data_IF_646941356780
#
_entry.id   IF_646941356780
#
_cell.length_a   1.000
_cell.length_b   1.000
_cell.length_c   1.000
_cell.angle_alpha   90.00
_cell.angle_beta   90.00
_cell.angle_gamma   90.00
#
_symmetry.space_group_name_H-M   'P 1'
#
loop_
_entity.id
_entity.type
_entity.pdbx_description
1 polymer ?
#
# COMPACT_ATOMS: atom_id res chain seq x y z
N UNK A 1 3.87 -26.69 -62.82
CA UNK A 1 4.59 -25.75 -61.72
C UNK A 1 3.64 -25.07 -61.04
N UNK A 2 3.58 -25.70 -59.40
CA UNK A 2 3.01 -25.46 -58.55
C UNK A 2 3.79 -24.89 -57.06
N UNK A 3 3.82 -23.85 -56.75
CA UNK A 3 4.55 -23.33 -55.45
C UNK A 3 4.02 -23.87 -54.16
N UNK A 4 4.65 -23.95 -53.17
CA UNK A 4 4.16 -24.66 -51.91
C UNK A 4 3.85 -23.61 -51.25
N UNK A 5 2.36 -22.98 -50.51
CA UNK A 5 1.73 -22.26 -49.68
C UNK A 5 2.60 -22.17 -48.16
N UNK A 6 3.78 -21.48 -48.21
CA UNK A 6 4.24 -21.22 -46.63
C UNK A 6 3.36 -20.94 -45.71
N UNK A 7 2.44 -21.69 -44.67
CA UNK A 7 1.98 -21.06 -43.42
C UNK A 7 2.52 -20.54 -43.10
N UNK A 8 2.26 -19.50 -42.54
CA UNK A 8 3.04 -18.57 -41.73
C UNK A 8 2.48 -18.75 -40.08
N UNK A 9 3.14 -19.29 -39.36
CA UNK A 9 2.55 -19.66 -37.82
C UNK A 9 2.78 -18.25 -36.89
N UNK A 10 1.93 -17.71 -37.03
CA UNK A 10 2.02 -16.81 -35.85
C UNK A 10 1.93 -17.61 -34.71
N UNK A 11 2.80 -17.48 -33.78
CA UNK A 11 2.92 -17.57 -32.35
C UNK A 11 2.21 -16.13 -31.57
N UNK A 12 1.16 -15.98 -31.38
CA UNK A 12 0.26 -15.17 -30.02
C UNK A 12 1.02 -15.61 -29.16
N UNK A 13 2.09 -14.12 -28.42
CA UNK A 13 2.83 -13.98 -26.96
C UNK A 13 1.40 -13.71 -26.18
N UNK A 14 0.39 -14.56 -25.47
CA UNK A 14 -0.29 -14.32 -24.58
C UNK A 14 0.48 -13.53 -23.10
N UNK A 15 1.06 -12.08 -23.48
CA UNK A 15 1.27 -11.17 -22.76
C UNK A 15 -0.28 -11.52 -21.52
N UNK A 16 0.38 -12.36 -20.40
CA UNK A 16 -0.10 -12.43 -19.31
C UNK A 16 -1.16 -11.00 -18.60
N UNK A 17 -2.36 -10.78 -18.80
CA UNK A 17 -3.49 -10.14 -18.33
C UNK A 17 -2.95 -10.11 -16.73
N UNK A 18 -1.88 -8.78 -16.08
CA UNK A 18 -1.92 -8.94 -14.71
C UNK A 18 -3.51 -9.15 -14.07
N UNK A 19 -3.87 -9.90 -13.23
CA UNK A 19 -4.85 -9.97 -12.67
C UNK A 19 -4.65 -8.76 -11.75
N UNK A 20 -5.85 -8.47 -11.71
CA UNK A 20 -6.23 -7.02 -10.67
C UNK A 20 -5.51 -7.33 -9.19
N UNK A 21 -4.56 -6.67 -8.61
CA UNK A 21 -4.26 -7.38 -7.10
C UNK A 21 -5.82 -8.27 -6.12
N UNK A 22 -5.21 -9.44 -5.71
CA UNK A 22 -6.07 -10.07 -4.85
C UNK A 22 -6.10 -9.63 -3.54
N UNK A 23 -7.48 -9.06 -2.88
CA UNK A 23 -7.52 -8.77 -1.35
C UNK A 23 -6.59 -9.46 -0.24
N UNK A 24 -6.35 -10.91 -1.05
CA UNK A 24 -5.00 -11.74 -0.02
C UNK A 24 -3.84 -12.13 -0.84
N UNK A 25 -3.58 -11.25 -1.15
CA UNK A 25 -2.41 -11.23 -2.10
C UNK A 25 -1.03 -11.62 -0.96
N UNK A 26 0.30 -12.51 -0.59
CA UNK A 26 1.16 -12.32 0.54
C UNK A 26 2.37 -11.57 -0.77
N UNK A 27 3.27 -11.32 0.49
CA UNK A 27 4.49 -10.97 -0.64
C UNK A 27 5.43 -12.43 -0.73
N UNK A 28 5.46 -12.01 -2.05
CA UNK A 28 6.53 -13.61 -2.35
C UNK A 28 7.90 -13.15 -2.83
N UNK A 29 8.43 -11.70 -3.20
CA UNK A 29 9.60 -11.29 -3.13
C UNK A 29 10.18 -10.28 -2.35
N UNK A 30 11.28 -10.09 -2.10
CA UNK A 30 11.86 -8.75 -1.40
C UNK A 30 12.18 -9.17 -0.19
N UNK A 31 12.67 -8.31 0.85
CA UNK A 31 12.75 -8.27 1.92
C UNK A 31 11.29 -8.86 3.19
N UNK A 32 10.44 -8.02 2.51
CA UNK A 32 9.13 -8.63 3.34
C UNK A 32 8.96 -10.43 2.86
N UNK A 33 9.47 -11.23 2.38
CA UNK A 33 9.61 -13.01 2.53
C UNK A 33 10.67 -13.17 3.81
N UNK A 34 11.34 -12.39 4.21
CA UNK A 34 12.27 -12.77 5.88
C UNK A 34 11.69 -12.96 6.73
N UNK A 35 12.24 -13.85 7.80
CA UNK A 35 11.29 -13.81 8.87
C UNK A 35 10.56 -15.15 8.85
N UNK A 36 8.85 -14.31 9.03
CA UNK A 36 7.97 -15.29 9.13
C UNK A 36 7.03 -14.85 7.96
N UNK A 37 7.43 -14.09 6.88
CA UNK A 37 7.14 -13.49 5.74
C UNK A 37 6.21 -12.38 6.60
N UNK A 38 5.39 -11.98 5.12
CA UNK A 38 4.24 -10.42 5.51
C UNK A 38 2.99 -11.56 4.37
N UNK A 39 2.00 -11.53 4.93
CA UNK A 39 0.69 -11.85 4.47
C UNK A 39 -0.39 -11.29 5.47
N UNK A 40 0.14 -10.15 5.89
CA UNK A 40 -1.16 -9.28 6.69
C UNK A 40 -2.24 -9.73 7.25
N UNK A 41 -3.46 -9.39 6.84
CA UNK A 41 -4.52 -9.74 7.34
C UNK A 41 -5.31 -10.96 6.60
N UNK A 42 -4.78 -11.45 5.61
CA UNK A 42 -5.09 -12.87 5.11
C UNK A 42 -5.52 -14.35 6.36
N UNK A 43 -6.91 -14.50 5.97
CA UNK A 43 -7.23 -15.45 7.03
C UNK A 43 -8.28 -14.42 8.33
N UNK A 44 -7.84 -13.42 8.50
CA UNK A 44 -8.89 -12.61 9.14
C UNK A 44 -9.93 -11.94 8.21
N UNK A 45 -10.97 -10.98 9.10
CA UNK A 45 -12.10 -10.27 8.74
C UNK A 45 -11.82 -9.49 7.46
N UNK A 46 -12.69 -9.50 6.59
CA UNK A 46 -12.53 -9.04 5.67
C UNK A 46 -13.81 -7.60 6.29
N UNK A 47 -12.85 -6.26 5.95
CA UNK A 47 -14.08 -4.96 6.34
C UNK A 47 -13.73 -3.90 5.31
N UNK A 48 -14.73 -3.03 4.62
CA UNK A 48 -14.87 -1.62 3.73
C UNK A 48 -14.97 -0.58 4.59
N UNK A 49 -14.26 0.26 4.55
CA UNK A 49 -14.12 1.08 5.31
C UNK A 49 -13.95 2.46 3.98
N UNK A 50 -14.76 3.43 4.52
CA UNK A 50 -15.27 5.10 3.67
C UNK A 50 -14.94 6.31 4.32
N UNK A 51 -14.78 5.88 5.88
CA UNK A 51 -14.49 6.79 6.80
C UNK A 51 -13.31 7.08 7.43
N UNK A 52 -12.99 8.11 8.26
CA UNK A 52 -11.27 8.14 8.78
C UNK A 52 -11.49 7.46 10.30
N UNK A 53 -12.89 7.48 10.99
CA UNK A 53 -13.15 7.11 12.08
C UNK A 53 -12.96 5.62 11.98
N UNK A 54 -13.96 4.44 10.82
CA UNK A 54 -14.11 3.73 10.57
C UNK A 54 -12.15 3.09 10.31
N UNK A 55 -11.85 3.59 9.24
CA UNK A 55 -10.64 3.23 9.19
C UNK A 55 -9.45 3.05 10.13
N UNK A 56 -10.01 4.15 11.09
CA UNK A 56 -9.11 3.98 13.04
C UNK A 56 -9.06 2.68 13.33
N UNK A 57 -10.43 2.85 13.54
CA UNK A 57 -11.12 1.23 14.37
C UNK A 57 -11.03 0.26 13.31
N UNK A 58 -10.69 -0.18 12.30
CA UNK A 58 -9.87 -1.29 12.03
C UNK A 58 -9.14 -1.69 11.84
N UNK A 59 -7.97 -0.73 12.03
CA UNK A 59 -6.68 -0.52 12.21
C UNK A 59 -5.66 -0.94 13.26
N UNK A 60 -6.15 0.23 14.10
CA UNK A 60 -5.70 0.09 15.65
C UNK A 60 -5.58 -1.12 16.42
N UNK A 61 -6.00 -2.35 16.23
CA UNK A 61 -5.54 -3.54 17.15
C UNK A 61 -4.89 -4.26 16.21
N UNK A 62 -4.12 -5.27 16.80
CA UNK A 62 -3.64 -6.46 16.29
C UNK A 62 -3.96 -7.57 15.63
N UNK A 63 -5.72 -7.48 15.29
CA UNK A 63 -6.26 -9.01 14.75
C UNK A 63 -6.38 -8.71 13.45
N UNK A 64 -5.97 -9.98 13.07
CA UNK A 64 -5.99 -9.93 11.69
C UNK A 64 -7.17 -9.21 10.87
N UNK A 65 -7.13 -8.45 9.99
CA UNK A 65 -7.97 -7.70 9.53
C UNK A 65 -7.57 -7.57 7.30
N UNK A 66 -8.27 -7.45 6.48
CA UNK A 66 -8.21 -7.17 5.61
C UNK A 66 -9.54 -5.94 5.56
N UNK A 67 -8.46 -4.57 4.90
CA UNK A 67 -8.86 -3.30 5.48
C UNK A 67 -9.29 -2.48 3.86
N UNK A 68 -10.26 -3.31 3.44
CA UNK A 68 -10.55 -2.62 1.93
C UNK A 68 -11.17 -0.83 2.06
N UNK A 69 -10.17 -0.01 1.76
CA UNK A 69 -10.59 1.76 1.34
C UNK A 69 -11.20 1.68 0.27
N UNK A 70 -12.45 2.10 0.20
CA UNK A 70 -13.60 2.63 -0.42
C UNK A 70 -13.81 3.87 -1.34
N UNK A 71 -13.14 4.56 -1.87
CA UNK A 71 -13.23 5.98 -2.59
C UNK A 71 -12.17 6.68 -1.88
N UNK A 72 -12.41 8.16 -1.69
CA UNK A 72 -11.45 9.05 -0.78
C UNK A 72 -12.00 8.98 0.09
N UNK A 73 -10.77 8.78 1.57
CA UNK A 73 -10.92 9.08 2.91
C UNK A 73 -10.01 10.37 2.84
N UNK A 74 -10.89 11.41 3.65
CA UNK A 74 -10.03 12.80 3.86
C UNK A 74 -10.10 12.77 5.33
N UNK A 75 -9.18 13.34 5.84
CA UNK A 75 -8.62 13.93 7.55
C UNK A 75 -7.48 14.48 7.20
N UNK A 76 -7.21 14.84 9.02
CA UNK A 76 -6.34 15.65 9.18
C UNK A 76 -5.33 14.81 10.69
N UNK A 77 -4.70 13.60 10.62
CA UNK A 77 -5.06 13.05 11.53
C UNK A 77 -3.57 11.65 11.70
N UNK A 78 -3.07 11.80 12.33
CA UNK A 78 -2.03 10.49 12.15
C UNK A 78 -2.35 8.84 12.87
N UNK A 79 -2.91 7.89 12.03
CA UNK A 79 -3.72 6.92 12.05
C UNK A 79 -2.22 5.81 12.76
N UNK A 80 -2.63 4.92 13.94
CA UNK A 80 -1.87 4.07 14.30
C UNK A 80 -2.36 2.79 13.87
N UNK A 81 -1.52 2.36 13.04
CA UNK A 81 -1.58 0.47 12.42
C UNK A 81 -1.19 -0.46 13.50
N UNK A 82 -1.81 -1.15 13.68
CA UNK A 82 -1.30 -2.40 14.69
C UNK A 82 -0.84 -3.59 13.76
N UNK A 83 -0.56 -4.47 14.08
CA UNK A 83 0.04 -5.85 13.31
C UNK A 83 -1.13 -6.99 12.45
N UNK A 84 -1.01 -7.60 11.83
CA UNK A 84 -1.83 -8.07 11.11
C UNK A 84 -2.50 -7.53 10.23
N UNK A 85 -2.79 -6.51 9.20
CA UNK A 85 -3.17 -5.80 8.50
C UNK A 85 -2.92 -6.29 7.13
N UNK A 86 -4.16 -5.49 6.26
CA UNK A 86 -3.78 -5.70 5.08
C UNK A 86 -4.82 -4.51 4.63
N UNK A 87 -4.20 -3.55 4.15
CA UNK A 87 -4.79 -2.01 3.67
C UNK A 87 -4.93 -2.14 2.59
N UNK A 88 -6.09 -2.10 2.01
CA UNK A 88 -5.84 -2.49 0.25
C UNK A 88 -7.09 -1.84 -0.49
N UNK A 89 -6.60 -0.44 -1.27
CA UNK A 89 -7.66 0.47 -1.75
C UNK A 89 -8.24 -0.43 -2.70
N UNK A 90 -9.59 -0.12 -3.12
CA UNK A 90 -10.38 -0.52 -3.96
C UNK A 90 -10.27 0.25 -4.70
N UNK A 91 -10.47 -0.14 -5.97
CA UNK A 91 -10.25 0.95 -7.45
C UNK A 91 -9.28 2.32 -7.18
N UNK A 92 -7.88 2.13 -6.47
CA UNK A 92 -7.05 3.27 -5.80
C UNK A 92 -7.66 4.03 -4.85
N UNK A 93 -8.53 3.43 -3.77
CA UNK A 93 -8.68 4.13 -2.36
C UNK A 93 -7.86 5.08 -1.65
N UNK A 94 -8.05 6.45 -1.40
CA UNK A 94 -7.44 7.66 -1.60
C UNK A 94 -7.30 8.49 -0.40
N UNK A 95 -6.16 8.05 0.64
CA UNK A 95 -6.55 8.98 1.65
C UNK A 95 -5.86 9.93 1.88
N UNK A 96 -6.59 10.84 1.90
CA UNK A 96 -5.88 12.76 1.72
C UNK A 96 -5.78 13.11 3.35
N UNK A 97 -5.19 13.76 3.42
CA UNK A 97 -4.12 14.45 4.92
C UNK A 97 -4.33 13.53 5.88
N UNK A 98 -4.18 12.09 5.77
CA UNK A 98 -4.11 11.12 6.65
C UNK A 98 -2.47 10.06 6.79
N UNK A 99 -1.64 10.44 7.94
CA UNK A 99 -0.42 9.44 7.97
C UNK A 99 -1.11 8.11 8.38
N UNK A 100 -0.21 7.05 8.26
CA UNK A 100 -0.37 6.03 8.62
C UNK A 100 1.20 5.53 9.56
N UNK A 101 0.55 5.23 10.99
CA UNK A 101 2.04 5.08 11.18
C UNK A 101 2.39 3.67 11.95
N UNK A 102 3.36 3.01 11.75
CA UNK A 102 3.44 1.20 12.01
C UNK A 102 4.50 1.85 12.82
N UNK A 103 4.33 0.98 14.29
CA UNK A 103 5.07 1.39 15.46
C UNK A 103 4.92 0.20 16.01
N UNK A 104 6.43 -0.67 16.18
CA UNK A 104 6.52 -2.05 16.79
C UNK A 104 5.24 -2.60 15.97
N UNK A 105 4.94 -2.45 14.97
CA UNK A 105 3.95 -3.73 14.19
C UNK A 105 4.76 -4.50 12.95
N UNK A 106 3.64 -5.55 12.95
CA UNK A 106 4.60 -6.38 11.71
C UNK A 106 3.23 -7.20 11.48
N UNK A 107 3.67 -7.58 10.08
CA UNK A 107 3.17 -8.59 9.39
C UNK A 107 1.87 -7.46 8.61
N UNK A 108 2.23 -6.62 8.09
CA UNK A 108 1.57 -5.34 7.65
C UNK A 108 1.88 -5.55 5.82
N UNK A 109 0.84 -5.20 5.05
CA UNK A 109 0.28 -5.07 3.67
C UNK A 109 -0.64 -3.69 3.31
N UNK A 110 0.48 -2.85 2.92
CA UNK A 110 -0.59 -1.62 2.32
C UNK A 110 -0.33 -1.86 1.04
N UNK A 111 -1.51 -1.72 0.55
CA UNK A 111 -1.34 -1.85 -1.11
C UNK A 111 -2.54 -1.18 -2.13
N UNK A 112 -2.66 -0.52 -3.65
CA UNK A 112 -3.40 0.09 -4.74
C UNK A 112 -3.98 1.05 -3.56
N UNK A 113 -3.14 2.03 -2.65
CA UNK A 113 -3.32 2.98 -2.47
C UNK A 113 -3.11 4.49 -2.87
N UNK A 114 -4.03 5.41 -2.98
CA UNK A 114 -3.11 6.88 -3.04
C UNK A 114 -3.23 7.48 -1.67
N UNK A 115 -2.16 8.01 -1.50
CA UNK A 115 -2.05 8.75 -0.41
C UNK A 115 -1.30 10.33 -0.52
N UNK A 116 -2.27 11.50 -0.15
CA UNK A 116 -1.65 12.69 -0.09
C UNK A 116 -1.83 13.66 0.61
N UNK A 117 -0.93 14.91 0.70
CA UNK A 117 -1.22 15.81 1.42
C UNK A 117 -1.97 15.97 2.80
N UNK A 118 -0.60 15.03 3.46
CA UNK A 118 -0.40 15.02 4.86
C UNK A 118 0.27 15.95 5.63
N UNK A 119 0.38 16.60 5.83
CA UNK A 119 0.52 17.77 6.76
C UNK A 119 1.85 17.29 7.74
N UNK A 120 2.90 18.30 7.96
CA UNK A 120 3.90 17.34 8.54
C UNK A 120 3.53 17.01 10.25
N UNK A 121 2.50 17.77 10.73
CA UNK A 121 2.13 17.71 12.41
C UNK A 121 1.34 16.32 12.04
N UNK A 122 0.99 15.72 11.34
CA UNK A 122 1.10 14.05 10.86
C UNK A 122 1.66 13.47 10.48
N UNK A 123 3.28 13.59 10.43
CA UNK A 123 4.12 12.65 9.97
C UNK A 123 3.80 12.72 9.06
N UNK A 124 4.88 11.52 8.10
CA UNK A 124 4.48 11.06 6.68
C UNK A 124 3.06 10.19 5.70
N UNK A 125 2.95 10.24 4.64
CA UNK A 125 1.95 9.41 4.35
C UNK A 125 2.32 8.07 4.98
N UNK A 126 3.10 7.28 5.21
CA UNK A 126 3.32 6.18 5.82
C UNK A 126 5.33 6.50 6.45
N UNK A 127 4.57 6.25 7.86
CA UNK A 127 5.45 6.28 8.88
C UNK A 127 6.17 4.76 9.12
N UNK A 128 7.21 3.98 9.65
CA UNK A 128 7.45 2.80 9.42
C UNK A 128 8.48 3.31 10.76
N UNK A 129 8.26 2.74 12.33
CA UNK A 129 9.29 2.87 13.38
C UNK A 129 9.22 1.35 13.83
N UNK A 130 10.57 0.89 14.33
CA UNK A 130 10.75 -0.36 15.10
C UNK A 130 9.80 -1.75 14.33
N UNK A 131 9.49 -1.78 12.86
CA UNK A 131 8.19 -2.58 12.38
C UNK A 131 9.41 -3.76 11.97
N UNK A 132 8.10 -5.07 11.44
CA UNK A 132 9.28 -5.96 10.58
C UNK A 132 8.10 -6.56 9.56
N UNK A 133 8.70 -7.34 8.56
CA UNK A 133 7.50 -7.47 7.48
C UNK A 133 6.50 -6.68 7.15
N UNK A 134 7.07 -6.04 6.76
CA UNK A 134 6.19 -4.67 5.78
C UNK A 134 6.40 -4.68 4.56
N UNK A 135 4.89 -4.28 3.92
CA UNK A 135 5.07 -4.42 1.98
C UNK A 135 4.02 -3.51 1.66
N UNK A 136 4.55 -2.74 1.55
CA UNK A 136 4.25 -1.73 0.22
C UNK A 136 4.14 -2.16 -1.02
N UNK A 137 2.91 -1.73 -1.84
CA UNK A 137 2.84 -2.39 -3.31
C UNK A 137 1.84 -1.48 -4.01
N UNK A 138 2.26 -1.06 -5.22
CA UNK A 138 1.40 -0.20 -5.70
C UNK A 138 0.20 0.87 -5.02
N UNK A 139 1.51 1.53 -4.23
CA UNK A 139 1.18 2.63 -3.90
C UNK A 139 1.33 4.03 -4.49
N UNK A 140 0.61 4.69 -4.68
CA UNK A 140 0.80 6.33 -5.37
C UNK A 140 0.91 7.37 -4.04
N UNK A 141 2.14 8.31 -4.00
CA UNK A 141 2.42 8.90 -3.23
C UNK A 141 2.62 10.20 -3.49
N UNK A 142 2.06 11.51 -3.40
CA UNK A 142 2.24 12.80 -3.42
C UNK A 142 1.90 13.54 -2.66
N UNK A 143 2.68 15.09 -2.97
CA UNK A 143 1.86 16.18 -2.09
C UNK A 143 1.70 16.97 -3.51
N UNK A 144 1.32 18.38 -2.64
CA UNK A 144 1.74 20.02 -4.15
C UNK A 144 3.05 20.36 -3.99
N UNK A 145 3.34 21.34 -4.21
CA UNK A 145 5.04 22.47 -4.12
C UNK A 145 5.06 23.57 -4.09
N UNK A 146 3.68 24.06 -3.40
CA UNK A 146 3.13 25.62 -3.32
C UNK A 146 2.89 25.77 -2.10
N UNK A 147 3.54 25.16 -1.12
CA UNK A 147 4.01 25.53 0.17
C UNK A 147 6.07 25.35 0.35
N UNK A 148 6.03 25.94 1.73
CA UNK A 148 7.79 25.82 2.23
C UNK A 148 8.33 24.45 2.31
N UNK A 149 9.10 23.93 2.52
CA UNK A 149 9.81 22.32 2.53
C UNK A 149 9.18 21.86 3.81
N UNK A 150 8.75 22.54 5.00
CA UNK A 150 8.37 21.82 5.94
C UNK A 150 7.07 21.77 6.67
N UNK A 151 5.94 22.32 5.26
CA UNK A 151 4.41 22.11 5.09
C UNK A 151 3.69 20.82 5.44
N UNK A 152 4.97 20.31 4.84
CA UNK A 152 4.80 18.35 4.21
C UNK A 152 5.96 18.00 5.27
N UNK A 153 6.07 16.74 5.92
CA UNK A 153 7.40 16.06 6.19
C UNK A 153 7.34 15.42 4.96
N UNK A 154 7.90 14.13 5.00
CA UNK A 154 8.43 13.64 4.05
C UNK A 154 7.02 12.41 3.53
N UNK A 155 7.24 11.67 2.53
CA UNK A 155 6.21 10.67 2.16
C UNK A 155 6.51 9.32 2.58
N UNK A 156 7.36 8.85 2.44
CA UNK A 156 7.27 7.51 3.15
C UNK A 156 9.11 7.20 4.01
N UNK A 157 8.88 6.99 5.63
CA UNK A 157 10.07 7.03 6.40
C UNK A 157 10.12 5.56 7.05
N UNK A 158 11.49 5.12 7.01
CA UNK A 158 11.63 3.78 7.65
C UNK A 158 12.53 3.89 8.93
N UNK A 159 12.39 3.59 9.85
CA UNK A 159 13.27 3.93 10.80
C UNK A 159 13.34 2.49 11.61
N UNK A 160 14.43 1.62 11.76
CA UNK A 160 15.05 0.55 12.79
C UNK A 160 13.59 -0.34 11.94
N UNK A 161 13.55 -0.50 10.36
CA UNK A 161 12.39 -1.75 10.48
C UNK A 161 13.05 -2.54 9.23
N UNK A 162 12.13 -3.53 8.91
CA UNK A 162 12.40 -4.39 7.76
C UNK A 162 10.71 -4.21 7.14
N UNK A 163 11.19 -3.84 5.52
CA UNK A 163 10.03 -2.88 4.93
C UNK A 163 10.75 -3.86 3.15
N UNK A 164 9.19 -3.81 2.36
CA UNK A 164 9.96 -3.99 0.77
C UNK A 164 8.79 -2.92 0.15
N UNK A 165 9.29 -1.96 -0.37
CA UNK A 165 8.25 -1.08 -1.25
C UNK A 165 8.46 -1.63 -2.51
N UNK A 166 7.46 -1.60 -3.26
CA UNK A 166 7.20 -2.32 -4.63
C UNK A 166 6.38 -1.54 -5.78
N UNK A 167 6.29 -1.46 -6.99
CA UNK A 167 5.71 -1.39 -8.15
C UNK A 167 5.12 0.35 -7.41
N UNK A 168 5.60 0.95 -6.49
CA UNK A 168 4.79 2.32 -6.03
C UNK A 168 5.59 3.54 -6.60
N UNK A 169 4.89 4.66 -6.58
CA UNK A 169 5.03 6.07 -7.05
C UNK A 169 4.90 6.81 -6.53
N UNK A 170 6.74 7.41 -6.04
CA UNK A 170 6.41 9.59 -5.23
C UNK A 170 6.76 10.29 -6.45
N UNK A 171 5.74 11.32 -6.18
CA UNK A 171 5.92 12.32 -7.14
C UNK A 171 5.44 13.24 -6.48
N UNK A 172 6.03 14.94 -6.83
CA UNK A 172 5.08 16.38 -6.44
C UNK A 172 5.37 15.82 -5.10
N UNK A 173 6.51 16.09 -4.50
CA UNK A 173 7.19 16.64 -3.15
C UNK A 173 8.43 17.80 -2.90
N UNK A 174 8.66 18.47 -1.83
CA UNK A 174 9.52 19.44 -1.62
C UNK A 174 10.72 18.23 -1.68
#
# INVERSE_FOLDING_TARGET
MFLPKTALYFLAATYGVVSAASITDVCIVGYCTLGSGTSGGKGGETVTVASLTALISAVADNTPRIVVVSGTISGAAKVLVGSNKSIIGRNSGHLVGIGLFLNHSSNVIIRNTIHSKVLSTYEDAITIKYSTNVWIDHVDFSNDRDHDKDYYDGLVDVTRASVSIQNSRLHKHP
#
